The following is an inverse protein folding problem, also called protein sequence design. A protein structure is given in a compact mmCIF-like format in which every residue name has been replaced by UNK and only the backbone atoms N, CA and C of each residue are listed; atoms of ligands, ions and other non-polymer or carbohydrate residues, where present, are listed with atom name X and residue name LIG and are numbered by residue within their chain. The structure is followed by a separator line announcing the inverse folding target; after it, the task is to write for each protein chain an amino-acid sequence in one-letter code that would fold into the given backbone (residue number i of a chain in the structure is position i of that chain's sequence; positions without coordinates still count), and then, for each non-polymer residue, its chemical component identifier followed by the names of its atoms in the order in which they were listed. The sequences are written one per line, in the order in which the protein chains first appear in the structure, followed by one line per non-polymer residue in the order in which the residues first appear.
data_IF_409060626832
#
_entry.id   IF_409060626832
#
_cell.length_a   1.000
_cell.length_b   1.000
_cell.length_c   1.000
_cell.angle_alpha   90.00
_cell.angle_beta   90.00
_cell.angle_gamma   90.00
#
_symmetry.space_group_name_H-M   'P 1'
#
loop_
_entity.id
_entity.type
_entity.pdbx_description
1 polymer ?
#
# COMPACT_ATOMS: atom_id res chain seq x y z
N UNK A 1 -14.39 -19.44 13.81
CA UNK A 1 -13.26 -18.68 13.44
C UNK A 1 -13.11 -17.17 13.63
N UNK A 2 -12.07 -16.85 13.82
CA UNK A 2 -12.37 -15.07 13.80
C UNK A 2 -12.24 -15.20 12.13
N UNK A 3 -13.23 -13.81 12.05
CA UNK A 3 -13.42 -13.20 10.46
C UNK A 3 -11.92 -12.58 10.05
N UNK A 4 -11.19 -12.47 11.22
CA UNK A 4 -9.50 -11.55 10.50
C UNK A 4 -9.01 -12.54 10.24
N UNK A 5 -7.85 -12.11 9.25
CA UNK A 5 -6.70 -12.63 9.06
C UNK A 5 -5.36 -12.06 9.71
N UNK A 6 -5.48 -10.79 10.11
CA UNK A 6 -4.83 -10.39 11.12
C UNK A 6 -5.68 -9.52 12.01
N UNK A 7 -5.11 -9.62 13.30
CA UNK A 7 -5.15 -8.92 14.50
C UNK A 7 -3.92 -8.78 15.30
N UNK A 8 -3.88 -7.09 15.30
CA UNK A 8 -2.88 -6.88 15.98
C UNK A 8 -3.03 -5.67 17.04
N UNK A 9 -2.80 -5.97 18.62
CA UNK A 9 -3.45 -5.20 19.58
C UNK A 9 -2.12 -3.93 20.11
N UNK A 10 -2.10 -2.77 20.29
CA UNK A 10 -1.23 -2.30 20.98
C UNK A 10 0.31 -2.76 20.60
N UNK A 11 0.57 -2.67 19.18
CA UNK A 11 2.15 -3.40 18.91
C UNK A 11 2.84 -1.81 18.57
N UNK A 12 3.85 -2.22 19.44
CA UNK A 12 5.28 -1.45 19.84
C UNK A 12 6.25 -2.19 18.98
N UNK A 13 7.11 -1.53 18.44
CA UNK A 13 8.03 -1.91 17.99
C UNK A 13 9.44 -1.02 18.56
N UNK A 14 10.62 -0.98 19.66
CA UNK A 14 11.72 -0.12 19.29
C UNK A 14 12.60 -0.96 19.16
N UNK A 15 14.15 0.37 18.95
CA UNK A 15 15.42 -0.23 18.24
C UNK A 15 15.86 0.70 19.45
N UNK A 16 16.80 0.03 20.45
CA UNK A 16 17.37 0.98 21.49
C UNK A 16 16.54 2.40 21.54
N UNK A 17 16.58 3.76 21.11
CA UNK A 17 16.14 4.84 21.52
C UNK A 17 15.28 5.09 20.57
N UNK A 18 15.19 4.54 19.53
CA UNK A 18 14.04 4.68 17.98
C UNK A 18 12.88 4.22 18.16
N UNK A 19 11.56 4.41 18.13
CA UNK A 19 10.71 3.77 18.33
C UNK A 19 10.02 4.10 16.63
N UNK A 20 10.32 2.22 16.01
CA UNK A 20 9.89 2.23 14.64
C UNK A 20 8.41 2.26 14.62
N UNK A 21 7.68 1.82 15.45
CA UNK A 21 6.18 1.40 15.46
C UNK A 21 5.47 1.91 16.87
N UNK A 22 4.60 2.66 16.82
CA UNK A 22 3.95 3.17 17.84
C UNK A 22 2.60 2.82 17.99
N UNK A 23 1.94 2.15 19.12
CA UNK A 23 0.65 1.88 19.32
C UNK A 23 -0.16 0.92 18.32
N UNK A 24 0.11 0.49 17.19
CA UNK A 24 -0.56 -0.17 16.18
C UNK A 24 -1.47 -1.12 16.58
N UNK A 25 -2.75 -0.68 15.85
CA UNK A 25 -3.73 -1.58 16.31
C UNK A 25 -4.24 -1.83 14.82
N UNK A 26 -4.62 -3.28 14.56
CA UNK A 26 -4.81 -3.78 13.13
C UNK A 26 -5.63 -4.54 12.64
N UNK A 27 -6.62 -4.61 12.04
CA UNK A 27 -7.59 -5.77 12.04
C UNK A 27 -7.68 -5.69 9.86
N UNK A 28 -7.29 -6.65 9.95
CA UNK A 28 -7.17 -7.62 8.21
C UNK A 28 -8.57 -8.56 8.16
N UNK A 29 -9.61 -8.35 7.54
CA UNK A 29 -10.54 -9.38 6.90
C UNK A 29 -9.76 -10.15 6.10
N UNK A 30 -10.57 -11.44 6.05
CA UNK A 30 -10.02 -12.72 4.82
C UNK A 30 -10.59 -12.38 4.02
N UNK A 31 -9.67 -12.55 2.88
CA UNK A 31 -9.85 -12.44 1.45
C UNK A 31 -9.60 -11.18 1.01
N UNK A 32 -9.96 -10.39 2.25
CA UNK A 32 -9.14 -8.99 1.35
C UNK A 32 -8.08 -8.56 0.68
N UNK A 33 -7.87 -6.95 0.39
CA UNK A 33 -6.41 -6.58 -0.28
C UNK A 33 -6.57 -4.93 0.70
N UNK A 34 -5.88 -5.37 1.84
CA UNK A 34 -5.40 -4.36 2.83
C UNK A 34 -4.29 -3.64 2.28
N UNK A 35 -3.92 -2.09 2.12
CA UNK A 35 -2.64 -1.42 1.78
C UNK A 35 -2.57 -0.70 3.51
N UNK A 36 -1.19 -0.69 3.34
CA UNK A 36 -0.46 0.32 4.19
C UNK A 36 -0.25 1.37 3.29
N UNK A 37 -0.10 2.65 3.25
CA UNK A 37 0.44 4.09 2.48
C UNK A 37 1.04 4.49 3.50
N UNK A 38 1.95 5.36 3.05
CA UNK A 38 2.97 6.08 3.80
C UNK A 38 4.48 6.41 3.12
N UNK A 39 5.46 7.27 3.57
CA UNK A 39 6.39 7.49 2.94
C UNK A 39 7.39 6.79 3.72
N UNK A 40 8.46 6.69 2.55
CA UNK A 40 9.78 6.03 3.01
C UNK A 40 10.27 5.89 4.67
N UNK A 41 10.43 4.69 5.35
CA UNK A 41 10.69 4.75 6.76
C UNK A 41 9.60 4.96 7.45
N UNK A 42 8.69 5.51 7.43
CA UNK A 42 7.20 5.27 8.62
C UNK A 42 7.05 3.82 9.21
N UNK A 43 7.60 3.17 8.88
CA UNK A 43 7.53 1.86 9.72
C UNK A 43 6.60 0.68 8.90
N UNK A 44 6.28 0.58 7.56
CA UNK A 44 5.46 -0.11 6.59
C UNK A 44 6.25 -1.56 6.84
N UNK A 45 7.58 -1.68 6.55
CA UNK A 45 8.15 -2.61 6.17
C UNK A 45 8.33 -3.69 7.72
N UNK A 46 8.62 -3.03 8.46
CA UNK A 46 9.12 -2.98 10.10
C UNK A 46 7.85 -3.98 10.50
N UNK A 47 6.55 -3.24 10.35
CA UNK A 47 5.01 -3.46 10.52
C UNK A 47 4.63 -4.98 9.95
N UNK A 48 5.24 -5.06 8.49
CA UNK A 48 5.04 -6.23 7.84
C UNK A 48 6.20 -7.33 8.78
N UNK A 49 7.19 -7.22 8.97
CA UNK A 49 8.51 -8.53 9.65
C UNK A 49 8.02 -8.58 11.16
N UNK A 50 6.90 -7.55 11.62
CA UNK A 50 6.33 -8.07 13.56
C UNK A 50 5.31 -9.03 12.77
N UNK A 51 4.15 -9.08 12.40
CA UNK A 51 3.89 -9.46 11.23
C UNK A 51 4.00 -11.10 10.85
N UNK A 52 4.86 -11.09 10.01
CA UNK A 52 5.11 -12.32 9.56
C UNK A 52 6.17 -13.10 10.42
N UNK A 53 6.37 -12.32 12.04
CA UNK A 53 6.98 -12.92 13.10
C UNK A 53 8.53 -12.72 12.41
N UNK A 54 9.50 -12.19 11.34
CA UNK A 54 10.23 -12.32 11.72
C UNK A 54 11.14 -11.32 12.14
N UNK A 55 10.30 -10.01 13.00
CA UNK A 55 11.13 -9.32 13.92
C UNK A 55 9.80 -9.14 15.64
N UNK A 56 10.74 -9.45 16.35
CA UNK A 56 9.63 -9.96 17.53
C UNK A 56 9.36 -8.45 18.11
N UNK A 57 8.24 -7.80 18.41
CA UNK A 57 7.00 -6.71 19.12
C UNK A 57 7.99 -6.08 19.89
N UNK A 58 8.53 -5.35 20.92
CA UNK A 58 8.48 -4.62 21.51
C UNK A 58 7.87 -5.10 22.91
N UNK A 59 6.09 -4.40 22.15
CA UNK A 59 4.97 -4.59 23.56
C UNK A 59 4.03 -5.08 22.51
N UNK A 60 2.55 -5.44 22.88
CA UNK A 60 1.62 -5.32 22.31
C UNK A 60 1.29 -7.10 22.07
N UNK A 61 0.29 -7.44 21.10
CA UNK A 61 -0.29 -8.40 20.86
C UNK A 61 -0.37 -8.69 19.52
N UNK A 62 0.07 -9.74 18.70
CA UNK A 62 0.25 -10.04 17.66
C UNK A 62 -0.36 -11.32 16.93
N UNK A 63 -1.80 -11.78 16.69
CA UNK A 63 -2.22 -12.96 15.64
C UNK A 63 -2.74 -12.83 14.27
N UNK A 64 -2.18 -13.62 13.45
CA UNK A 64 -2.18 -13.57 12.34
C UNK A 64 -2.87 -15.29 11.56
N UNK A 65 -3.84 -15.47 11.11
CA UNK A 65 -4.20 -16.26 10.70
C UNK A 65 -5.07 -17.42 11.86
N UNK A 66 -5.13 -16.87 13.12
CA UNK A 66 -5.24 -17.39 14.74
C UNK A 66 -4.17 -18.02 15.35
N UNK A 67 -2.61 -17.53 14.93
CA UNK A 67 -1.59 -18.24 15.45
C UNK A 67 -0.75 -16.90 15.89
N UNK A 68 -0.33 -17.28 17.38
CA UNK A 68 -0.08 -15.98 18.18
C UNK A 68 1.47 -15.85 17.83
N UNK A 69 1.72 -14.91 17.41
CA UNK A 69 3.23 -14.36 16.92
C UNK A 69 3.37 -13.74 17.89
N UNK A 70 5.51 -13.60 18.70
CA UNK A 70 6.07 -14.72 17.81
C UNK A 70 6.08 -15.87 17.81
N UNK A 71 5.47 -16.42 18.81
CA UNK A 71 5.35 -17.97 19.71
C UNK A 71 5.01 -19.05 18.42
N UNK A 72 4.41 -18.97 17.58
CA UNK A 72 3.97 -20.18 16.55
C UNK A 72 4.02 -19.23 15.08
N UNK A 73 5.66 -18.35 15.00
CA UNK A 73 5.97 -17.82 13.44
C UNK A 73 6.21 -18.90 12.70
N UNK A 74 6.69 -20.00 13.11
CA UNK A 74 7.25 -21.55 12.34
C UNK A 74 6.00 -22.03 11.54
N UNK A 75 5.08 -22.11 12.47
CA UNK A 75 3.96 -22.17 11.38
C UNK A 75 3.09 -21.60 10.66
N UNK A 76 3.39 -20.42 11.32
CA UNK A 76 3.25 -18.99 10.41
C UNK A 76 3.70 -18.68 9.00
N UNK A 77 5.21 -19.41 9.19
CA UNK A 77 5.37 -19.33 7.54
C UNK A 77 5.59 -20.40 6.61
N UNK A 78 4.50 -20.93 7.02
CA UNK A 78 4.04 -22.15 6.12
C UNK A 78 2.79 -21.76 5.06
N UNK A 79 2.02 -20.88 5.84
CA UNK A 79 1.02 -20.09 5.66
C UNK A 79 0.79 -19.34 4.76
N UNK A 80 2.15 -18.56 4.84
CA UNK A 80 2.40 -17.12 4.06
C UNK A 80 3.15 -17.32 2.77
N UNK A 81 2.82 -16.20 1.88
CA UNK A 81 3.64 -15.69 1.01
C UNK A 81 4.54 -14.34 1.09
N UNK A 82 5.72 -14.22 1.29
CA UNK A 82 6.46 -13.05 1.58
C UNK A 82 6.99 -12.49 0.07
N UNK A 83 6.77 -11.21 -0.57
CA UNK A 83 7.61 -10.54 -1.25
C UNK A 83 7.82 -9.52 -0.74
N UNK A 84 9.51 -9.72 -0.65
CA UNK A 84 10.01 -8.26 -0.16
C UNK A 84 10.30 -7.14 -0.85
N UNK A 85 10.71 -6.02 -1.06
CA UNK A 85 11.00 -5.12 -1.28
C UNK A 85 12.17 -4.99 -2.80
N UNK A 86 12.74 -5.78 -2.34
CA UNK A 86 14.45 -6.25 -2.69
C UNK A 86 14.08 -7.15 -3.57
N UNK A 87 14.26 -7.40 -4.60
CA UNK A 87 13.96 -9.05 -5.26
C UNK A 87 14.87 -9.95 -4.39
N UNK A 88 14.68 -10.72 -4.42
CA UNK A 88 14.97 -11.80 -3.12
C UNK A 88 15.36 -13.39 -3.76
N UNK A 89 15.03 -13.86 -5.52
CA UNK A 89 14.85 -14.78 -5.97
C UNK A 89 16.70 -15.09 -6.62
N UNK A 90 17.14 -15.89 -6.73
CA UNK A 90 18.15 -16.14 -7.37
C UNK A 90 18.25 -15.61 -9.14
N UNK A 91 19.44 -14.91 -9.17
CA UNK A 91 19.56 -14.03 -10.43
C UNK A 91 20.28 -14.96 -11.55
N UNK A 92 21.18 -16.41 -11.13
CA UNK A 92 22.04 -17.62 -11.89
C UNK A 92 20.80 -18.59 -12.14
N UNK A 93 19.84 -18.42 -11.29
CA UNK A 93 19.15 -19.93 -11.25
C UNK A 93 17.68 -19.32 -13.11
N UNK A 94 17.44 -19.72 -13.26
CA UNK A 94 16.83 -20.03 -14.57
C UNK A 94 15.15 -19.69 -13.44
N UNK A 95 14.11 -19.48 -14.20
CA UNK A 95 12.94 -19.19 -14.06
C UNK A 95 11.63 -20.44 -13.40
N UNK A 96 12.15 -21.58 -14.23
CA UNK A 96 11.57 -22.85 -13.51
C UNK A 96 12.58 -23.35 -12.40
N UNK A 97 13.59 -22.90 -12.99
CA UNK A 97 14.74 -23.14 -11.17
C UNK A 97 14.25 -23.13 -10.04
N UNK A 98 14.10 -21.47 -10.09
CA UNK A 98 13.54 -20.26 -9.04
C UNK A 98 12.14 -21.29 -8.22
N UNK A 99 11.29 -21.98 -9.36
CA UNK A 99 10.41 -21.60 -8.63
C UNK A 99 10.14 -23.58 -8.29
N UNK A 100 11.00 -24.35 -8.64
CA UNK A 100 11.19 -25.79 -8.14
C UNK A 100 12.03 -25.50 -6.63
N UNK A 101 12.76 -25.03 -6.62
CA UNK A 101 13.34 -24.40 -5.50
C UNK A 101 12.81 -24.68 -3.96
N UNK A 102 11.95 -23.26 -4.36
CA UNK A 102 10.89 -22.84 -3.38
C UNK A 102 9.88 -23.73 -3.25
N UNK A 103 9.30 -24.27 -4.10
CA UNK A 103 8.62 -25.36 -3.77
C UNK A 103 8.88 -26.79 -3.36
N UNK A 104 10.31 -27.02 -3.28
CA UNK A 104 11.08 -27.94 -2.53
C UNK A 104 11.68 -27.40 -0.92
N UNK A 105 11.49 -26.10 -0.52
CA UNK A 105 11.72 -25.38 0.20
C UNK A 105 10.20 -25.76 1.43
N UNK A 106 9.11 -25.88 0.48
CA UNK A 106 7.95 -26.34 1.06
C UNK A 106 7.55 -27.95 1.07
N UNK A 107 8.27 -28.53 0.93
CA UNK A 107 8.41 -29.74 0.96
C UNK A 107 7.90 -30.25 0.41
N UNK A 108 6.97 -29.88 -1.39
CA UNK A 108 6.54 -30.47 -1.83
C UNK A 108 6.77 -31.95 -2.84
N UNK A 109 6.34 -32.81 -2.65
CA UNK A 109 6.92 -34.10 -3.64
C UNK A 109 6.98 -33.92 -5.48
N UNK A 110 7.59 -34.74 -5.65
CA UNK A 110 7.98 -34.68 -7.17
C UNK A 110 6.83 -33.85 -8.10
N UNK A 111 5.96 -34.51 -8.16
CA UNK A 111 4.54 -34.98 -8.81
C UNK A 111 3.97 -33.66 -8.78
N UNK A 112 3.68 -32.65 -7.37
CA UNK A 112 2.95 -31.92 -7.03
C UNK A 112 3.94 -30.52 -7.44
N UNK A 113 5.08 -30.88 -7.25
CA UNK A 113 6.28 -29.80 -7.69
C UNK A 113 6.01 -29.46 -8.91
N UNK A 114 6.38 -30.66 -9.95
CA UNK A 114 5.98 -30.04 -11.64
C UNK A 114 4.64 -29.47 -11.60
N UNK A 115 3.39 -30.14 -11.32
CA UNK A 115 2.18 -29.74 -11.62
C UNK A 115 1.91 -28.23 -10.97
N UNK A 116 2.57 -27.60 -9.99
CA UNK A 116 2.51 -26.24 -9.58
C UNK A 116 3.30 -25.71 -10.23
N UNK A 117 5.02 -26.21 -10.92
CA UNK A 117 5.95 -25.05 -11.46
C UNK A 117 4.83 -24.48 -12.57
N UNK A 118 4.54 -25.66 -13.60
CA UNK A 118 3.69 -25.24 -14.25
C UNK A 118 2.58 -24.62 -14.76
N UNK A 119 1.71 -25.06 -13.22
CA UNK A 119 0.27 -23.90 -13.30
C UNK A 119 1.21 -22.53 -12.90
N UNK A 120 2.05 -21.86 -12.27
CA UNK A 120 2.79 -20.91 -12.09
C UNK A 120 3.13 -20.05 -13.11
N UNK A 121 3.54 -21.01 -14.13
CA UNK A 121 4.27 -20.77 -15.35
C UNK A 121 3.52 -20.31 -16.10
N UNK A 122 2.60 -20.97 -16.19
CA UNK A 122 1.11 -20.48 -17.57
C UNK A 122 0.15 -18.82 -16.47
N UNK A 123 0.44 -19.38 -15.24
CA UNK A 123 -0.70 -18.35 -14.38
C UNK A 123 -0.05 -16.75 -14.78
N UNK A 124 1.04 -16.50 -14.63
CA UNK A 124 1.58 -15.38 -14.36
C UNK A 124 2.61 -15.47 -16.02
N UNK A 125 2.37 -15.47 -17.36
CA UNK A 125 3.22 -15.63 -17.86
C UNK A 125 4.22 -15.73 -18.47
N UNK A 126 4.81 -16.58 -17.71
CA UNK A 126 6.56 -16.99 -17.46
C UNK A 126 6.72 -18.62 -18.32
N UNK A 127 5.92 -18.60 -19.07
CA UNK A 127 5.97 -20.28 -19.72
C UNK A 127 7.10 -20.38 -20.62
N UNK A 128 6.70 -19.39 -21.68
CA UNK A 128 7.97 -19.35 -22.83
C UNK A 128 8.73 -19.08 -22.40
N UNK A 129 9.37 -18.12 -21.50
CA UNK A 129 10.58 -17.76 -20.30
C UNK A 129 11.40 -18.69 -19.42
N UNK A 130 10.65 -19.78 -19.45
CA UNK A 130 10.94 -20.89 -17.96
C UNK A 130 12.16 -21.33 -18.19
N UNK A 131 13.55 -21.35 -19.03
CA UNK A 131 14.40 -21.59 -19.61
C UNK A 131 15.69 -20.40 -19.37
N UNK A 132 14.99 -19.31 -19.31
CA UNK A 132 15.83 -17.89 -19.09
C UNK A 132 16.11 -17.52 -17.83
N UNK A 133 17.36 -17.30 -17.66
CA UNK A 133 18.11 -16.95 -16.66
C UNK A 133 17.46 -15.48 -16.02
N UNK A 134 16.94 -15.24 -14.54
CA UNK A 134 16.45 -14.22 -14.19
C UNK A 134 17.59 -13.20 -14.14
N UNK A 135 18.58 -13.17 -14.07
CA UNK A 135 19.70 -11.60 -14.27
C UNK A 135 19.25 -11.05 -15.65
N UNK A 136 18.80 -12.16 -16.92
CA UNK A 136 18.36 -11.45 -18.09
C UNK A 136 16.68 -10.92 -18.29
N UNK A 137 16.07 -11.10 -17.20
CA UNK A 137 14.91 -10.60 -17.13
C UNK A 137 14.47 -8.77 -16.97
N UNK A 138 13.65 -8.51 -17.16
CA UNK A 138 13.08 -6.96 -16.83
C UNK A 138 12.55 -6.73 -15.37
N UNK A 139 12.17 -6.06 -14.81
CA UNK A 139 11.73 -5.55 -13.62
C UNK A 139 10.36 -5.94 -13.44
N UNK A 140 9.91 -5.75 -14.62
CA UNK A 140 8.27 -6.39 -14.27
C UNK A 140 8.01 -8.07 -14.54
N UNK A 141 8.59 -8.42 -15.82
CA UNK A 141 9.36 -9.78 -15.42
C UNK A 141 9.67 -10.78 -14.23
N UNK A 142 11.08 -9.98 -13.49
CA UNK A 142 11.23 -10.14 -12.05
C UNK A 142 10.24 -9.90 -10.99
N UNK A 143 9.25 -9.47 -10.84
CA UNK A 143 8.38 -9.46 -9.69
C UNK A 143 7.13 -10.46 -10.39
N UNK A 144 6.48 -10.06 -11.56
CA UNK A 144 5.71 -11.83 -11.77
C UNK A 144 6.15 -12.84 -11.08
N UNK A 145 7.77 -12.98 -11.47
CA UNK A 145 8.35 -14.60 -10.96
C UNK A 145 8.46 -14.65 -9.04
N UNK A 146 8.19 -13.44 -8.75
CA UNK A 146 8.27 -13.09 -7.36
C UNK A 146 6.99 -13.45 -7.08
N UNK A 147 6.07 -13.01 -7.52
CA UNK A 147 4.65 -13.18 -6.90
C UNK A 147 4.38 -14.50 -7.16
N UNK A 148 4.65 -15.16 -8.63
CA UNK A 148 4.48 -16.90 -9.05
C UNK A 148 5.22 -17.59 -7.79
N UNK A 149 6.55 -17.10 -7.35
CA UNK A 149 7.15 -18.11 -6.21
C UNK A 149 6.47 -17.80 -4.29
N UNK A 150 6.12 -16.63 -4.70
CA UNK A 150 5.26 -16.51 -3.12
C UNK A 150 4.27 -16.35 -2.77
N UNK A 151 3.22 -17.04 -4.42
CA UNK A 151 2.12 -17.72 -4.25
C UNK A 151 2.12 -19.37 -4.74
N UNK A 152 3.76 -19.84 -4.30
CA UNK A 152 3.68 -21.64 -4.98
C UNK A 152 2.86 -22.59 -4.26
N UNK A 153 3.06 -22.27 -2.46
CA UNK A 153 2.54 -23.43 -2.08
C UNK A 153 0.80 -22.89 -1.46
N UNK A 154 -0.01 -22.00 -2.51
CA UNK A 154 -1.47 -21.57 -2.12
C UNK A 154 -1.43 -21.07 -0.66
N UNK A 155 -0.71 -19.97 -0.46
CA UNK A 155 -0.42 -19.00 1.06
C UNK A 155 -2.00 -18.86 1.21
N UNK A 156 -2.53 -18.86 2.71
CA UNK A 156 -3.42 -18.01 3.02
C UNK A 156 -3.74 -16.76 2.84
N UNK A 157 -2.55 -15.98 3.02
CA UNK A 157 -2.39 -14.61 3.49
C UNK A 157 -0.75 -14.57 2.74
N UNK A 158 -0.76 -13.36 1.80
CA UNK A 158 0.19 -12.57 1.23
C UNK A 158 0.48 -11.72 1.62
N UNK A 159 1.71 -11.40 1.82
CA UNK A 159 2.62 -9.86 2.49
C UNK A 159 3.37 -9.43 1.42
N UNK A 160 3.32 -8.01 0.86
CA UNK A 160 3.79 -7.66 -0.59
C UNK A 160 4.18 -6.03 0.26
N UNK A 161 5.47 -6.01 -0.01
CA UNK A 161 6.32 -5.02 0.52
C UNK A 161 6.94 -4.12 -0.54
N UNK A 162 5.96 -2.95 -1.02
CA UNK A 162 6.30 -2.18 -1.98
C UNK A 162 6.59 -2.55 -3.48
N UNK A 163 5.58 -3.80 -3.60
CA UNK A 163 5.92 -4.64 -4.87
C UNK A 163 6.19 -4.23 -6.38
N UNK A 164 5.56 -3.02 -6.82
CA UNK A 164 5.88 -2.17 -7.61
C UNK A 164 6.49 -1.10 -8.20
N UNK A 165 7.43 -1.11 -6.82
CA UNK A 165 8.24 0.43 -6.81
C UNK A 165 9.10 0.69 -7.79
N UNK A 166 9.56 -0.48 -8.46
CA UNK A 166 10.53 -0.38 -9.95
C UNK A 166 10.27 -0.76 -11.35
N UNK A 167 8.56 -0.79 -11.11
CA UNK A 167 7.74 -1.43 -12.32
C UNK A 167 6.75 -0.21 -12.97
N UNK A 168 6.91 -0.46 -14.39
CA UNK A 168 6.56 0.47 -15.71
C UNK A 168 5.00 0.77 -15.19
N UNK A 169 3.99 1.11 -15.44
CA UNK A 169 2.65 1.68 -15.42
C UNK A 169 1.70 0.30 -15.75
N UNK A 170 2.23 0.16 -17.02
CA UNK A 170 1.60 -0.99 -17.75
C UNK A 170 1.48 -2.44 -16.89
N UNK A 171 2.75 -2.63 -16.70
CA UNK A 171 3.16 -4.33 -15.53
C UNK A 171 2.87 -3.96 -14.34
N UNK A 172 2.67 -2.85 -14.05
CA UNK A 172 2.11 -2.48 -12.38
C UNK A 172 0.22 -2.86 -12.41
N UNK A 173 -0.27 -2.06 -13.52
CA UNK A 173 -1.93 -2.45 -14.09
C UNK A 173 -1.70 -4.24 -14.09
N UNK A 174 -1.35 -4.69 -14.70
CA UNK A 174 -1.19 -6.51 -14.51
C UNK A 174 -1.32 -7.18 -13.40
N UNK A 175 -0.14 -6.63 -12.69
CA UNK A 175 0.12 -7.25 -11.54
C UNK A 175 -0.56 -6.99 -10.26
N UNK A 176 -1.56 -6.29 -10.46
CA UNK A 176 -2.90 -5.29 -9.68
C UNK A 176 -3.85 -6.33 -10.03
N UNK A 177 -4.18 -6.43 -11.05
CA UNK A 177 -5.02 -7.28 -12.28
C UNK A 177 -5.34 -9.01 -11.39
N UNK A 178 -3.87 -9.59 -11.49
CA UNK A 178 -3.07 -10.96 -10.68
C UNK A 178 -3.82 -10.57 -8.80
N UNK A 179 -3.52 -9.80 -8.30
CA UNK A 179 -4.08 -9.44 -6.79
C UNK A 179 -5.36 -9.56 -7.15
N UNK A 180 -5.97 -8.84 -7.39
CA UNK A 180 -7.47 -9.17 -7.47
C UNK A 180 -7.94 -10.63 -8.06
N UNK A 181 -7.66 -11.21 -8.85
CA UNK A 181 -7.97 -12.85 -8.66
C UNK A 181 -7.29 -13.74 -8.05
N UNK A 182 -6.11 -13.17 -6.99
CA UNK A 182 -5.79 -14.00 -5.82
C UNK A 182 -6.93 -13.39 -4.53
N UNK A 183 -7.32 -12.16 -4.63
CA UNK A 183 -8.26 -12.21 -3.50
C UNK A 183 -9.36 -12.64 -3.64
N UNK A 184 -9.97 -12.61 -5.08
CA UNK A 184 -11.02 -13.28 -5.49
C UNK A 184 -11.32 -15.12 -5.31
N UNK A 185 -10.32 -14.94 -5.17
CA UNK A 185 -9.82 -16.64 -4.46
C UNK A 185 -9.90 -17.26 -3.04
N UNK A 186 -9.85 -16.31 -2.13
CA UNK A 186 -9.98 -16.04 -1.27
C UNK A 186 -8.63 -16.29 -0.46
N UNK A 187 -7.55 -15.47 -1.24
CA UNK A 187 -6.37 -15.06 -0.61
C UNK A 187 -6.62 -13.78 -0.04
N UNK A 188 -5.81 -13.43 1.54
CA UNK A 188 -5.61 -12.16 2.04
C UNK A 188 -4.35 -11.72 1.35
N UNK A 189 -4.42 -10.47 1.15
CA UNK A 189 -3.49 -9.66 0.36
C UNK A 189 -3.29 -8.48 1.95
N UNK A 190 -2.08 -8.41 2.44
CA UNK A 190 -1.31 -7.02 2.08
C UNK A 190 -0.45 -6.44 2.04
N UNK A 191 -0.72 -5.13 1.34
CA UNK A 191 0.80 -4.70 0.41
C UNK A 191 0.99 -3.17 0.91
N UNK A 192 2.07 -3.12 1.08
CA UNK A 192 2.17 -1.45 1.63
C UNK A 192 2.87 -1.09 0.13
N UNK A 193 2.55 0.35 -0.28
CA UNK A 193 3.03 1.30 -1.37
C UNK A 193 3.15 2.93 -0.38
N UNK A 194 3.70 3.54 -1.40
CA UNK A 194 3.60 4.89 -1.37
C UNK A 194 3.15 5.38 -2.86
N UNK A 195 2.44 4.89 -3.52
CA UNK A 195 1.81 5.26 -4.52
C UNK A 195 0.15 5.69 -4.05
N UNK A 196 -0.51 6.44 -4.67
CA UNK A 196 -1.82 6.88 -4.20
C UNK A 196 -2.90 6.24 -4.96
N UNK A 197 -2.54 6.27 -6.45
CA UNK A 197 -3.44 4.90 -7.59
C UNK A 197 -3.21 3.47 -6.71
N UNK A 198 -2.12 3.51 -6.25
CA UNK A 198 -2.15 1.80 -5.69
C UNK A 198 -3.37 1.81 -4.26
N UNK A 199 -2.82 2.48 -3.23
CA UNK A 199 -4.06 2.58 -2.36
C UNK A 199 -5.34 2.60 -2.48
N UNK A 200 -5.70 3.56 -3.68
CA UNK A 200 -7.05 3.76 -4.18
C UNK A 200 -7.54 2.15 -4.81
N UNK A 201 -7.15 1.17 -5.08
CA UNK A 201 -7.49 0.09 -5.56
C UNK A 201 -7.32 -0.85 -4.51
N UNK A 202 -7.16 -1.01 -3.04
CA UNK A 202 -7.52 -1.32 -1.97
C UNK A 202 -8.63 -1.23 -1.46
N UNK A 203 -9.29 -2.92 -0.61
CA UNK A 203 -10.65 -2.84 -0.41
C UNK A 203 -10.20 -1.68 1.17
N UNK A 204 -9.17 -1.61 1.83
CA UNK A 204 -9.19 -1.06 3.01
C UNK A 204 -7.71 -0.42 2.94
N UNK A 205 -7.88 0.73 3.94
CA UNK A 205 -6.29 1.29 4.05
C UNK A 205 -5.85 1.65 5.35
N UNK A 206 -4.57 1.53 5.58
CA UNK A 206 -4.47 2.32 6.46
C UNK A 206 -2.99 3.49 6.20
N UNK A 207 -3.63 4.59 6.93
CA UNK A 207 -2.55 5.83 6.17
C UNK A 207 -1.17 5.76 7.39
N UNK A 208 -0.14 5.27 7.20
CA UNK A 208 1.24 5.41 7.94
C UNK A 208 2.24 6.62 7.86
N UNK A 209 2.20 7.30 9.70
CA UNK A 209 3.24 8.44 9.14
C UNK A 209 4.19 8.24 11.05
N UNK A 210 5.38 8.46 10.62
CA UNK A 210 5.87 8.13 11.64
C UNK A 210 5.93 7.08 13.02
N UNK A 211 5.67 5.61 12.40
CA UNK A 211 5.07 4.50 13.26
C UNK A 211 3.93 4.42 13.89
N UNK A 212 2.85 5.05 13.21
CA UNK A 212 1.64 4.89 13.38
C UNK A 212 0.72 5.19 12.65
N UNK A 213 -0.48 4.50 13.07
CA UNK A 213 -2.19 4.90 11.75
C UNK A 213 -2.39 5.88 12.00
N UNK A 214 -2.46 6.78 10.96
CA UNK A 214 -3.11 8.06 10.81
C UNK A 214 -4.40 8.12 10.61
N UNK A 215 -4.89 6.97 9.97
CA UNK A 215 -6.12 6.70 9.48
C UNK A 215 -6.60 5.55 8.52
N UNK A 216 -7.48 4.57 9.01
CA UNK A 216 -7.56 3.19 8.59
C UNK A 216 -9.23 3.07 8.15
N UNK A 217 -9.97 3.00 7.07
CA UNK A 217 -10.79 2.94 6.19
C UNK A 217 -10.79 2.36 4.94
N UNK A 218 -11.90 2.63 3.96
CA UNK A 218 -12.12 2.07 2.82
C UNK A 218 -11.36 3.43 2.17
N UNK A 219 -10.87 3.53 1.36
CA UNK A 219 -10.25 4.34 0.80
C UNK A 219 -11.69 5.71 -0.13
N UNK A 220 -12.69 5.35 -0.22
CA UNK A 220 -13.44 6.03 -0.62
C UNK A 220 -14.29 6.73 0.53
N UNK A 221 -14.71 5.83 1.84
CA UNK A 221 -14.91 6.66 3.22
C UNK A 221 -13.77 7.84 3.54
N UNK A 222 -12.43 7.37 2.86
CA UNK A 222 -11.37 8.02 3.76
C UNK A 222 -11.23 9.81 3.04
N UNK A 223 -11.32 9.41 2.18
CA UNK A 223 -12.26 10.59 1.16
C UNK A 223 -13.37 11.47 1.19
N UNK A 224 -14.48 10.91 1.69
CA UNK A 224 -15.81 11.51 2.59
C UNK A 224 -15.93 12.11 3.92
N UNK A 225 -14.75 11.66 4.47
CA UNK A 225 -14.33 11.96 6.08
C UNK A 225 -13.60 13.39 5.86
N UNK A 226 -12.97 13.52 4.88
CA UNK A 226 -12.01 14.34 5.05
C UNK A 226 -12.47 16.16 5.88
N UNK A 227 -13.78 16.19 5.98
CA UNK A 227 -14.14 17.44 6.58
C UNK A 227 -13.82 18.57 5.75
N UNK A 228 -13.17 18.63 4.41
CA UNK A 228 -13.18 19.64 3.23
C UNK A 228 -13.65 19.65 2.02
N UNK A 229 -13.82 21.01 1.44
CA UNK A 229 -13.95 20.82 0.01
C UNK A 229 -12.95 21.45 -0.65
N UNK A 230 -12.82 20.93 -1.65
CA UNK A 230 -11.74 20.80 -2.82
C UNK A 230 -11.95 21.54 -3.87
N UNK A 231 -10.85 22.76 -4.31
CA UNK A 231 -11.56 23.83 -5.51
C UNK A 231 -10.44 24.01 -5.57
N UNK A 232 -10.29 23.73 -7.26
CA UNK A 232 -9.56 23.69 -8.53
C UNK A 232 -9.65 24.80 -8.88
N UNK A 233 -8.14 26.23 -8.69
CA UNK A 233 -8.59 27.53 -9.08
C UNK A 233 -7.46 27.56 -10.05
N UNK A 234 -7.80 27.98 -11.27
CA UNK A 234 -6.82 27.91 -12.77
C UNK A 234 -7.11 29.94 -12.97
N UNK A 235 -5.94 30.32 -12.59
CA UNK A 235 -5.55 31.80 -12.11
C UNK A 235 -4.24 32.25 -12.42
N UNK A 236 -3.68 33.36 -13.07
CA UNK A 236 -2.09 34.01 -13.01
C UNK A 236 -1.51 34.15 -11.34
N UNK A 237 -0.07 34.00 -11.50
CA UNK A 237 -0.09 34.30 -10.34
C UNK A 237 -0.06 33.42 -8.75
N UNK A 238 -0.27 32.02 -9.32
CA UNK A 238 -0.60 30.86 -8.28
C UNK A 238 0.33 30.44 -7.14
N UNK A 239 1.33 31.11 -7.22
CA UNK A 239 3.07 30.59 -6.08
C UNK A 239 2.00 31.90 -5.25
N UNK A 240 1.95 33.21 -5.51
CA UNK A 240 1.69 34.32 -4.51
C UNK A 240 0.34 34.21 -4.26
N UNK A 241 -1.29 33.48 -4.31
CA UNK A 241 -2.10 33.41 -4.31
C UNK A 241 -2.52 31.82 -3.14
N UNK A 242 -1.32 30.95 -3.73
CA UNK A 242 -0.86 30.07 -2.81
C UNK A 242 -0.36 30.60 -0.72
N UNK A 243 0.62 31.58 -1.04
CA UNK A 243 0.72 32.18 0.09
C UNK A 243 -0.30 32.81 0.68
N UNK A 244 -0.95 33.51 0.23
CA UNK A 244 -2.36 34.64 0.70
C UNK A 244 -3.21 33.09 1.31
N UNK A 245 -3.60 32.35 0.62
CA UNK A 245 -4.61 31.24 1.28
C UNK A 245 -4.11 30.74 2.05
N UNK A 246 -3.07 30.19 2.54
CA UNK A 246 -2.11 29.47 3.81
C UNK A 246 -2.26 30.34 5.13
N UNK A 247 -2.46 31.62 4.76
CA UNK A 247 -2.48 32.63 5.70
C UNK A 247 -4.29 32.43 6.42
N UNK A 248 -5.21 31.97 6.06
CA UNK A 248 -6.67 31.69 6.29
C UNK A 248 -6.93 30.51 6.89
N UNK A 249 -7.57 30.85 8.30
CA UNK A 249 -7.47 29.33 8.94
C UNK A 249 -8.98 28.79 8.39
N UNK A 250 -9.82 29.34 7.46
CA UNK A 250 -10.49 28.30 6.51
C UNK A 250 -9.68 27.43 5.28
N UNK A 251 -8.25 27.88 5.11
CA UNK A 251 -7.54 27.20 4.48
C UNK A 251 -6.70 25.75 5.19
N UNK A 252 -6.49 24.72 4.51
CA UNK A 252 -6.34 23.58 5.30
C UNK A 252 -5.17 22.82 4.34
N UNK A 253 -5.01 23.99 3.23
CA UNK A 253 -3.69 23.34 2.42
C UNK A 253 -3.75 23.80 1.32
N UNK A 254 -3.17 24.11 0.25
CA UNK A 254 -3.01 24.72 -1.10
C UNK A 254 -2.00 24.33 -1.79
N UNK A 255 -2.23 23.34 -2.82
CA UNK A 255 -0.80 23.26 -3.78
C UNK A 255 -1.28 23.11 -5.09
N UNK A 256 -0.28 23.61 -5.66
CA UNK A 256 -0.31 23.63 -7.46
C UNK A 256 -0.02 22.63 -7.95
N UNK A 257 -0.84 22.20 -8.82
CA UNK A 257 -0.57 20.87 -9.55
C UNK A 257 -0.59 21.92 -11.29
N UNK A 258 0.12 21.87 -12.20
CA UNK A 258 0.59 22.30 -13.33
C UNK A 258 -0.33 23.63 -13.07
N UNK A 259 -1.20 24.43 -13.86
CA UNK A 259 -1.60 25.56 -14.20
C UNK A 259 -2.63 25.71 -13.52
N UNK A 260 -3.29 24.87 -12.31
CA UNK A 260 -4.21 24.84 -11.48
C UNK A 260 -3.71 24.73 -9.83
N UNK A 261 -4.08 25.88 -9.32
CA UNK A 261 -3.93 25.54 -7.69
C UNK A 261 -5.30 24.99 -6.64
N UNK A 262 -5.30 23.14 -5.94
CA UNK A 262 -5.96 22.44 -5.38
C UNK A 262 -5.69 23.26 -4.23
N UNK A 263 -6.90 23.73 -4.12
CA UNK A 263 -6.71 24.41 -2.03
C UNK A 263 -8.07 23.41 -1.77
N UNK A 264 -7.62 23.01 -0.46
CA UNK A 264 -8.52 21.74 0.48
C UNK A 264 -9.12 23.59 1.62
N UNK A 265 -10.22 23.69 1.37
CA UNK A 265 -10.91 24.68 2.30
C UNK A 265 -12.12 23.64 3.15
N UNK A 266 -11.96 23.60 4.31
CA UNK A 266 -13.06 23.45 5.71
C UNK A 266 -14.77 23.31 5.43
N UNK A 267 -15.04 22.27 5.70
CA UNK A 267 -16.82 22.26 5.34
C UNK A 267 -17.31 22.73 5.46
N UNK A 268 -17.36 23.96 6.92
CA UNK A 268 -17.81 25.07 7.64
C UNK A 268 -18.21 26.09 6.19
N UNK A 269 -17.26 26.01 5.33
CA UNK A 269 -17.20 27.12 4.65
C UNK A 269 -18.62 26.74 3.45
N UNK A 270 -19.58 26.82 3.75
CA UNK A 270 -20.95 26.43 2.94
C UNK A 270 -20.54 26.32 1.45
N UNK A 271 -20.14 27.47 0.85
CA UNK A 271 -19.68 27.90 -0.69
C UNK A 271 -18.57 27.97 -0.60
N UNK A 272 -17.66 27.08 -0.64
CA UNK A 272 -16.37 27.62 -0.84
C UNK A 272 -15.43 28.64 -2.29
N UNK A 273 -16.33 28.24 -3.27
CA UNK A 273 -16.43 28.83 -4.74
C UNK A 273 -16.54 30.90 -4.27
N UNK A 274 -17.57 30.73 -3.67
CA UNK A 274 -18.47 31.89 -2.88
C UNK A 274 -17.85 32.85 -2.36
N UNK A 275 -17.00 32.12 -1.23
CA UNK A 275 -16.26 32.62 -0.29
C UNK A 275 -15.04 32.74 -1.09
N UNK A 276 -14.32 32.30 -1.60
CA UNK A 276 -12.89 32.36 -2.10
C UNK A 276 -12.81 33.89 -3.05
N UNK A 277 -14.05 33.94 -3.86
CA UNK A 277 -14.29 35.38 -4.72
C UNK A 277 -14.65 36.52 -4.22
N UNK A 278 -15.16 36.46 -2.96
CA UNK A 278 -15.31 37.49 -1.99
C UNK A 278 -14.28 37.96 -1.62
N UNK A 279 -13.40 37.13 -0.61
CA UNK A 279 -12.10 36.72 -0.14
C UNK A 279 -11.00 37.48 -0.79
N UNK A 280 -11.01 37.05 -2.12
CA UNK A 280 -9.74 37.18 -3.25
C UNK A 280 -10.63 37.69 -4.68
N UNK A 281 -10.99 39.45 -4.26
CA UNK A 281 -11.40 39.91 -5.78
C UNK A 281 -10.70 39.71 -6.92
N UNK A 282 -9.02 39.48 -6.89
CA UNK A 282 -8.76 38.78 -8.63
C UNK A 282 -9.15 37.46 -8.70
N UNK A 283 -9.78 36.57 -7.70
CA UNK A 283 -10.56 35.43 -8.64
C UNK A 283 -11.78 35.77 -9.10
N UNK A 284 -12.38 37.18 -9.30
CA UNK A 284 -13.43 37.36 -9.56
C UNK A 284 -13.80 36.73 -11.05
N UNK A 285 -12.69 36.86 -11.82
CA UNK A 285 -13.08 36.24 -13.50
C UNK A 285 -12.41 35.07 -13.70
N UNK A 286 -11.14 34.17 -12.48
CA UNK A 286 -10.95 33.05 -12.69
C UNK A 286 -11.73 31.99 -12.61
N UNK A 287 -11.68 31.01 -13.24
CA UNK A 287 -11.96 29.56 -13.36
C UNK A 287 -11.84 28.73 -11.93
N UNK A 288 -13.13 28.31 -11.40
CA UNK A 288 -13.44 27.96 -10.20
C UNK A 288 -14.11 27.09 -10.12
N UNK A 289 -13.83 25.63 -9.64
CA UNK A 289 -14.50 24.18 -10.05
C UNK A 289 -14.27 23.36 -8.68
N UNK A 290 -15.82 23.29 -7.80
CA UNK A 290 -15.17 22.02 -7.02
C UNK A 290 -15.04 20.57 -7.91
N UNK A 291 -13.69 19.66 -7.23
CA UNK A 291 -13.31 18.77 -7.29
C UNK A 291 -13.33 18.00 -6.13
N UNK A 292 -13.37 16.53 -6.93
CA UNK A 292 -13.61 15.58 -5.44
C UNK A 292 -12.34 15.31 -5.14
N UNK A 293 -12.31 14.62 -3.95
CA UNK A 293 -11.29 14.42 -2.70
C UNK A 293 -10.24 13.24 -3.52
N UNK A 294 -9.34 13.24 -3.17
CA UNK A 294 -8.45 12.05 -3.75
C UNK A 294 -7.77 11.65 -2.59
N UNK A 295 -6.83 10.64 -2.79
CA UNK A 295 -6.12 9.86 -1.66
C UNK A 295 -5.29 10.84 -1.10
N UNK A 296 -4.34 11.96 -1.78
CA UNK A 296 -3.48 12.64 -1.68
C UNK A 296 -3.87 13.99 -1.03
N UNK A 297 -5.09 14.47 -1.16
CA UNK A 297 -6.03 15.03 -0.18
C UNK A 297 -6.12 14.71 1.35
N UNK A 298 -6.75 13.69 1.15
CA UNK A 298 -5.96 12.31 2.44
C UNK A 298 -5.13 12.92 3.01
N UNK A 299 -3.89 12.28 2.55
CA UNK A 299 -2.79 11.98 2.78
C UNK A 299 -2.23 13.28 3.80
N UNK A 300 -2.22 13.92 3.13
CA UNK A 300 -2.06 15.82 3.40
C UNK A 300 -2.54 16.41 4.50
N UNK A 301 -4.04 16.09 4.60
CA UNK A 301 -4.79 16.11 5.67
C UNK A 301 -4.75 15.33 7.32
N UNK A 302 -4.33 13.74 6.79
CA UNK A 302 -4.15 13.09 8.50
C UNK A 302 -2.24 13.28 8.81
N UNK A 303 -1.62 13.84 7.72
CA UNK A 303 0.19 13.66 7.73
C UNK A 303 0.59 15.62 8.31
N UNK A 304 -1.00 16.42 8.27
CA UNK A 304 -0.42 18.24 8.99
C UNK A 304 0.56 18.21 7.65
N UNK A 305 1.42 17.72 6.57
CA UNK A 305 2.33 18.21 5.67
C UNK A 305 1.71 19.34 5.14
N UNK A 306 0.54 19.52 4.86
CA UNK A 306 0.05 20.80 3.86
C UNK A 306 -0.19 22.12 4.20
N UNK A 307 0.81 22.54 5.11
CA UNK A 307 1.21 24.06 5.67
C UNK A 307 2.43 24.25 5.42
N UNK A 308 3.38 23.58 4.33
CA UNK A 308 4.82 23.62 4.03
C UNK A 308 4.83 24.51 2.62
#
# INVERSE_FOLDING_TARGET
MSDYAIHAENVVKQFGHFTAIENINLKVERGSIYGFLGPNGCGKSTTIRVLTGLLQPTAGQVNVLGLSIPKQSELLRLKIGYMTQKFSLYDDLTVQENLQFIGQIFGMNRSTLQQRTQAQLKTYGLDERRKQRVSGMSGGQKQRLALAAATMHNPELLFLDEPTSAVDPENRREFWEQLFDLSAQGTTILVTTHYMDEAERCHRLAIMEAGEIRADDEPEKLMQQMGVNVVEIKAPALRSLKEQLLNFSQVRSAAQLGIRLRVLVHHDVIDPILWLRHTFPQLAAAELTLARPSLEDVFVTVTGKGRQ
#
